data_IF_193017479265
#
_entry.id   IF_193017479265
#
_cell.length_a   1.000
_cell.length_b   1.000
_cell.length_c   1.000
_cell.angle_alpha   90.00
_cell.angle_beta   90.00
_cell.angle_gamma   90.00
#
_symmetry.space_group_name_H-M   'P 1'
#
loop_
_entity.id
_entity.type
_entity.pdbx_description
1 polymer ?
#
# COMPACT_ATOMS: atom_id res chain seq x y z
N UNK A 1 -23.76 -8.26 -18.59
CA UNK A 1 -22.15 -8.09 -18.88
C UNK A 1 -21.45 -7.71 -17.67
N UNK A 2 -22.05 -7.28 -16.64
CA UNK A 2 -21.37 -6.34 -15.02
C UNK A 2 -21.54 -7.71 -14.32
N UNK A 3 -22.40 -8.75 -14.07
CA UNK A 3 -22.30 -9.60 -13.46
C UNK A 3 -21.53 -10.82 -14.13
N UNK A 4 -21.31 -10.97 -15.29
CA UNK A 4 -20.14 -12.09 -15.98
C UNK A 4 -18.91 -11.16 -15.13
N UNK A 5 -18.49 -10.25 -15.40
CA UNK A 5 -17.08 -10.08 -14.96
C UNK A 5 -17.27 -10.02 -13.53
N UNK A 6 -17.75 -9.93 -12.74
CA UNK A 6 -17.80 -10.00 -11.28
C UNK A 6 -17.61 -11.46 -10.97
N UNK A 7 -18.34 -12.31 -11.37
CA UNK A 7 -17.90 -13.55 -11.49
C UNK A 7 -16.43 -13.96 -12.05
N UNK A 8 -15.81 -13.78 -12.75
CA UNK A 8 -14.96 -13.94 -13.25
C UNK A 8 -13.50 -13.47 -12.25
N UNK A 9 -13.78 -11.55 -11.59
CA UNK A 9 -13.12 -11.38 -10.68
C UNK A 9 -12.91 -12.55 -9.55
N UNK A 10 -14.44 -12.64 -9.18
CA UNK A 10 -14.57 -13.79 -7.82
C UNK A 10 -14.09 -15.03 -7.95
N UNK A 11 -13.53 -15.66 -8.89
CA UNK A 11 -13.28 -17.05 -9.30
C UNK A 11 -12.12 -16.93 -9.14
N UNK A 12 -11.65 -16.16 -10.10
CA UNK A 12 -9.80 -16.00 -10.93
C UNK A 12 -9.00 -15.39 -10.02
N UNK A 13 -9.96 -14.62 -8.76
CA UNK A 13 -8.57 -13.39 -8.39
C UNK A 13 -8.68 -14.15 -6.89
N UNK A 14 -8.13 -14.34 -6.18
CA UNK A 14 -7.52 -15.02 -4.96
C UNK A 14 -7.45 -13.37 -4.05
N UNK A 15 -8.97 -13.58 -3.00
CA UNK A 15 -9.12 -12.32 -1.94
C UNK A 15 -7.57 -12.74 -1.24
N UNK A 16 -6.98 -11.55 -0.53
CA UNK A 16 -5.96 -11.78 0.43
C UNK A 16 -6.47 -10.91 1.97
N UNK A 17 -7.09 -11.41 3.03
CA UNK A 17 -6.94 -10.53 3.84
C UNK A 17 -6.28 -10.07 4.98
N UNK A 18 -5.97 -8.89 3.89
CA UNK A 18 -5.17 -8.01 4.73
C UNK A 18 -5.81 -6.95 6.00
N UNK A 19 -4.76 -6.49 6.77
CA UNK A 19 -5.88 -5.16 7.98
C UNK A 19 -6.35 -4.11 6.97
N UNK A 20 -7.17 -3.57 7.15
CA UNK A 20 -7.66 -2.26 6.91
C UNK A 20 -6.92 -0.98 7.17
N UNK A 21 -6.47 -0.37 6.03
CA UNK A 21 -5.43 0.73 6.19
C UNK A 21 -5.74 1.63 5.06
N UNK A 22 -5.27 3.02 5.53
CA UNK A 22 -5.93 4.26 4.62
C UNK A 22 -4.48 5.18 4.34
N UNK A 23 -5.00 6.23 3.43
CA UNK A 23 -4.13 7.19 3.19
C UNK A 23 -3.65 7.62 4.81
N UNK A 24 -2.02 8.24 5.06
CA UNK A 24 -1.96 8.49 6.32
C UNK A 24 -0.85 7.48 6.72
N UNK A 25 -1.96 6.07 6.80
CA UNK A 25 -1.01 5.20 7.81
C UNK A 25 0.31 5.04 7.27
N UNK A 26 0.76 4.61 8.37
CA UNK A 26 2.28 4.05 7.65
C UNK A 26 2.40 2.66 8.00
N UNK A 27 2.33 2.11 6.96
CA UNK A 27 2.45 0.64 6.94
C UNK A 27 4.10 -0.14 6.30
N UNK A 28 4.10 -1.41 7.05
CA UNK A 28 5.46 -2.26 6.30
C UNK A 28 4.35 -3.13 5.50
N UNK A 29 5.16 -3.32 4.11
CA UNK A 29 4.42 -4.78 3.21
C UNK A 29 5.93 -5.23 3.12
N UNK A 30 5.44 -6.77 3.05
CA UNK A 30 6.33 -7.64 2.89
C UNK A 30 5.70 -8.76 1.39
N UNK A 31 6.89 -8.63 0.69
CA UNK A 31 6.88 -8.91 -0.92
C UNK A 31 7.69 -9.56 -1.18
N UNK A 32 7.18 -10.77 -1.57
CA UNK A 32 8.69 -11.97 -2.22
C UNK A 32 9.34 -11.16 -3.66
N UNK A 33 11.29 -11.31 -3.61
CA UNK A 33 11.28 -11.27 -4.69
C UNK A 33 12.70 -12.41 -4.98
N UNK A 34 12.27 -12.89 -6.52
CA UNK A 34 13.02 -13.65 -7.02
C UNK A 34 13.86 -12.98 -7.84
N UNK A 35 15.35 -13.60 -7.52
CA UNK A 35 16.22 -12.88 -8.47
C UNK A 35 16.72 -14.52 -8.56
N UNK A 36 16.80 -14.43 -10.18
CA UNK A 36 17.33 -15.69 -10.59
C UNK A 36 16.67 -17.16 -10.10
N UNK A 37 17.53 -18.18 -9.61
CA UNK A 37 16.94 -19.11 -8.99
C UNK A 37 16.37 -19.14 -7.56
N UNK A 38 16.87 -17.86 -6.89
CA UNK A 38 16.71 -17.36 -5.49
C UNK A 38 15.22 -16.65 -4.85
N UNK A 39 14.62 -17.07 -4.17
CA UNK A 39 13.56 -15.96 -3.89
C UNK A 39 14.13 -15.58 -2.52
N UNK A 40 13.61 -14.22 -1.93
CA UNK A 40 13.97 -13.88 -1.10
C UNK A 40 12.90 -12.76 -0.53
N UNK A 41 12.55 -12.87 0.57
CA UNK A 41 11.20 -11.54 1.13
C UNK A 41 11.96 -10.24 1.86
N UNK A 42 11.73 -9.62 1.21
CA UNK A 42 11.43 -7.57 1.12
C UNK A 42 10.90 -6.75 1.56
N UNK A 43 10.96 -6.06 2.79
CA UNK A 43 9.90 -5.73 3.09
C UNK A 43 9.73 -3.54 2.78
N UNK A 44 8.80 -3.30 2.67
CA UNK A 44 8.86 -2.04 2.00
C UNK A 44 8.16 -1.44 2.87
N UNK A 45 9.07 -0.26 4.37
CA UNK A 45 8.23 0.80 4.74
C UNK A 45 7.66 1.57 4.25
N UNK A 46 6.64 2.55 4.43
CA UNK A 46 6.37 4.13 4.24
C UNK A 46 5.34 4.18 4.55
N UNK A 47 4.64 5.62 4.43
CA UNK A 47 3.42 6.30 4.26
C UNK A 47 2.58 5.82 3.06
N UNK A 48 1.10 5.60 3.30
CA UNK A 48 0.19 5.39 2.19
C UNK A 48 -0.15 6.39 1.77
N UNK A 49 -0.35 7.09 0.61
CA UNK A 49 -0.59 8.31 -0.29
C UNK A 49 -1.86 8.27 -1.01
N UNK A 50 -1.90 6.81 -1.25
CA UNK A 50 -3.29 6.69 -2.24
C UNK A 50 -4.21 5.21 -2.14
N UNK A 51 -5.17 4.85 -1.98
CA UNK A 51 -6.04 3.53 -2.02
C UNK A 51 -6.41 3.67 -3.13
N UNK A 52 -6.56 3.01 -4.73
CA UNK A 52 -7.10 3.72 -5.81
C UNK A 52 -8.23 2.14 -6.70
N UNK A 53 -9.20 1.97 -6.86
CA UNK A 53 -9.89 1.12 -8.10
C UNK A 53 -10.88 0.43 -7.01
N UNK A 54 -11.53 -0.39 -7.26
CA UNK A 54 -12.94 -1.06 -6.99
C UNK A 54 -12.23 -2.70 -6.83
N UNK A 55 -12.94 -3.15 -5.57
CA UNK A 55 -12.82 -4.99 -6.36
C UNK A 55 -11.53 -5.78 -6.20
N UNK A 56 -11.15 -6.55 -6.76
CA UNK A 56 -10.17 -7.08 -7.34
C UNK A 56 -8.86 -6.37 -7.94
N UNK A 57 -9.43 -5.44 -8.63
CA UNK A 57 -8.42 -4.05 -9.10
C UNK A 57 -7.81 -3.25 -8.31
N UNK A 58 -8.01 -3.45 -7.00
CA UNK A 58 -7.67 -2.27 -6.33
C UNK A 58 -6.17 -2.23 -6.15
N UNK A 59 -5.70 -0.98 -5.89
CA UNK A 59 -4.14 -0.42 -5.53
C UNK A 59 -4.01 0.16 -4.47
N UNK A 60 -3.10 0.40 -4.02
CA UNK A 60 -2.49 1.19 -3.04
C UNK A 60 -1.02 1.53 -3.79
N UNK A 61 -0.71 2.72 -2.81
CA UNK A 61 1.09 3.28 -3.01
C UNK A 61 1.42 4.06 -1.93
N UNK A 62 2.14 3.69 -1.32
CA UNK A 62 3.20 3.70 -0.48
C UNK A 62 4.47 4.50 -0.92
N UNK A 63 4.87 5.81 -0.10
CA UNK A 63 5.98 6.49 -0.30
C UNK A 63 6.43 6.61 1.18
N UNK A 64 8.05 6.54 1.00
CA UNK A 64 9.39 6.48 1.48
C UNK A 64 10.07 7.36 1.42
N UNK A 65 11.24 7.94 2.38
CA UNK A 65 12.00 8.50 1.85
C UNK A 65 13.21 7.67 1.67
N UNK A 66 14.26 7.66 1.54
CA UNK A 66 15.61 6.39 0.76
C UNK A 66 16.71 7.15 0.73
N UNK A 67 17.27 7.44 2.12
CA UNK A 67 18.37 8.47 2.17
C UNK A 67 17.41 9.96 2.02
N UNK A 68 18.26 10.60 0.60
CA UNK A 68 17.58 11.97 0.26
C UNK A 68 16.94 11.85 -0.81
N UNK A 69 16.42 10.33 -1.35
CA UNK A 69 15.51 10.58 -2.25
C UNK A 69 14.66 9.78 -1.94
N UNK A 70 12.96 10.19 -2.38
CA UNK A 70 11.60 9.80 -2.50
C UNK A 70 11.29 8.91 -3.16
N UNK A 71 11.44 7.42 -2.95
CA UNK A 71 10.74 6.21 -3.40
C UNK A 71 9.34 6.21 -3.10
N UNK A 72 8.37 5.96 -4.23
CA UNK A 72 7.07 5.44 -4.39
C UNK A 72 6.89 4.44 -4.70
N UNK A 73 6.05 3.38 -4.20
CA UNK A 73 5.36 2.02 -4.56
C UNK A 73 4.64 1.41 -5.06
N UNK A 74 3.87 1.35 -6.31
CA UNK A 74 2.11 1.19 -6.47
C UNK A 74 2.09 -0.36 -6.03
N UNK A 75 1.31 -0.67 -5.05
CA UNK A 75 1.04 -2.71 -5.08
C UNK A 75 -0.14 -2.29 -5.90
N UNK A 76 -0.78 -3.81 -6.40
CA UNK A 76 -2.04 -4.19 -6.22
C UNK A 76 -2.36 -5.12 -4.62
N UNK A 77 -3.61 -4.76 -4.57
CA UNK A 77 -3.99 -5.49 -3.04
C UNK A 77 -3.65 -7.15 -3.40
N UNK A 78 -4.20 -7.44 -4.20
CA UNK A 78 -4.05 -8.76 -4.21
C UNK A 78 -2.95 -9.49 -5.20
N UNK A 79 -1.85 -9.09 -5.17
CA UNK A 79 -0.74 -9.09 -5.40
C UNK A 79 -0.15 -10.76 -5.17
N UNK A 80 -0.10 -11.67 -6.12
CA UNK A 80 0.39 -13.23 -5.55
C UNK A 80 1.64 -12.94 -4.71
N UNK A 81 2.69 -12.02 -4.77
CA UNK A 81 3.66 -12.16 -4.09
C UNK A 81 3.75 -11.53 -3.06
N UNK A 82 2.58 -10.49 -2.16
CA UNK A 82 2.32 -9.84 -1.36
C UNK A 82 2.03 -11.15 -0.13
N UNK A 83 3.01 -11.02 0.81
CA UNK A 83 3.22 -11.78 1.88
C UNK A 83 1.91 -11.32 3.06
N UNK A 84 2.67 -10.39 3.56
CA UNK A 84 2.11 -9.33 4.67
C UNK A 84 2.01 -7.95 4.59
N UNK A 85 1.12 -7.06 5.18
CA UNK A 85 0.73 -5.76 5.61
C UNK A 85 0.56 -6.14 6.99
N UNK A 86 1.87 -4.65 7.62
CA UNK A 86 1.98 -4.52 8.99
C UNK A 86 1.33 -3.11 8.82
N UNK A 87 0.10 -2.80 9.71
CA UNK A 87 0.20 -1.22 10.39
C UNK A 87 1.15 -1.11 11.54
N UNK A 88 1.96 -0.22 10.87
CA UNK A 88 2.70 0.51 12.08
C UNK A 88 2.44 1.68 12.90
N UNK A 89 1.33 2.82 12.19
CA UNK A 89 0.85 3.66 12.92
C UNK A 89 -0.56 4.03 11.72
N UNK A 90 -1.65 4.69 12.49
CA UNK A 90 -3.24 5.16 11.84
C UNK A 90 -2.59 6.36 11.73
N UNK A 91 -2.60 7.06 10.92
CA UNK A 91 -2.32 8.92 10.49
C UNK A 91 -3.45 8.98 10.62
N UNK A 92 -3.70 10.41 10.94
CA UNK A 92 -4.79 11.37 10.63
C UNK A 92 -4.39 12.46 9.74
N UNK A 93 -5.07 11.91 8.39
CA UNK A 93 -5.24 13.02 7.72
C UNK A 93 -6.91 13.13 6.97
N UNK A 94 -7.03 14.47 6.46
CA UNK A 94 -8.78 14.68 6.32
C UNK A 94 -8.72 14.39 4.20
N UNK A 95 -7.81 14.05 3.90
CA UNK A 95 -8.10 13.88 2.23
C UNK A 95 -7.39 11.78 2.22
N UNK A 96 -8.56 11.67 0.86
CA UNK A 96 -8.46 10.13 1.08
C UNK A 96 -7.12 9.55 -0.21
N UNK A 97 -6.51 10.94 -0.51
CA UNK A 97 -4.89 10.93 -1.22
C UNK A 97 -4.68 12.85 -0.96
N UNK A 98 -3.17 12.03 -0.33
CA UNK A 98 -1.99 13.01 0.12
C UNK A 98 -1.20 13.60 -0.71
N UNK A 99 -1.17 13.65 -1.95
CA UNK A 99 -0.48 13.74 -2.88
C UNK A 99 0.96 14.58 -2.71
N UNK A 100 0.18 15.91 -2.12
CA UNK A 100 1.09 17.32 -1.26
C UNK A 100 1.71 16.59 -0.53
N UNK A 101 1.96 15.22 0.20
CA UNK A 101 3.19 14.73 0.38
C UNK A 101 4.06 14.40 0.40
N UNK A 102 4.18 14.65 -1.36
CA UNK A 102 5.60 14.27 -2.29
C UNK A 102 6.41 15.92 -2.26
N UNK A 103 5.84 16.67 -1.30
CA UNK A 103 6.89 18.07 -1.95
C UNK A 103 6.97 18.33 -0.64
N UNK A 104 6.97 17.55 0.71
CA UNK A 104 6.76 17.98 2.05
C UNK A 104 8.04 16.63 2.76
N UNK A 105 9.48 17.09 3.21
CA UNK A 105 10.02 16.76 3.82
C UNK A 105 10.26 16.97 4.84
N UNK A 106 11.28 16.15 5.90
CA UNK A 106 11.38 16.35 7.11
C UNK A 106 10.74 16.45 8.32
N UNK A 107 10.87 17.23 9.40
CA UNK A 107 9.45 17.57 10.19
C UNK A 107 8.07 18.24 10.06
N UNK A 108 8.26 18.80 8.62
CA UNK A 108 6.80 18.74 7.58
C UNK A 108 6.02 17.68 7.18
N UNK A 109 6.61 16.71 7.16
CA UNK A 109 6.29 15.75 6.48
C UNK A 109 6.23 14.30 7.69
N UNK A 110 5.24 15.22 8.87
CA UNK A 110 5.57 14.48 10.33
C UNK A 110 3.73 14.02 10.00
N UNK A 111 3.06 12.92 9.98
CA UNK A 111 1.62 13.06 10.33
C UNK A 111 1.49 12.83 11.37
N UNK A 112 0.58 13.37 12.08
CA UNK A 112 -0.41 13.01 13.32
C UNK A 112 -0.78 12.39 13.41
N UNK A 113 -0.38 11.06 14.54
CA UNK A 113 -1.37 9.76 15.01
C UNK A 113 -2.88 10.18 15.31
N UNK A 114 -3.39 8.77 14.49
CA UNK A 114 -5.58 9.24 15.22
C UNK A 114 -5.58 8.41 16.15
N UNK A 115 -5.92 9.58 17.72
CA UNK A 115 -6.11 8.97 18.91
C UNK A 115 -7.32 8.36 18.76
N UNK A 116 -6.86 7.04 19.36
CA UNK A 116 -7.84 6.19 19.74
C UNK A 116 -9.14 6.87 20.35
#
# INVERSE_FOLDING_TARGET
MESLIKFVQDEFVTKKDFPEFSAGDTITVYYEITEGAKTRTQFFRGVVIQKRGTGASQTFTIRKMSGTVGVERIFPLNLPALQKIEINKRGKVRRARIYYFRELTGKKARIKERRR
#
